data_IF_978121451365
#
_entry.id   IF_978121451365
#
_cell.length_a   1.000
_cell.length_b   1.000
_cell.length_c   1.000
_cell.angle_alpha   90.00
_cell.angle_beta   90.00
_cell.angle_gamma   90.00
#
_symmetry.space_group_name_H-M   'P 1'
#
loop_
_entity.id
_entity.type
_entity.pdbx_description
1 polymer ?
#
# COMPACT_ATOMS: atom_id res chain seq x y z
N UNK A 1 12.83 -25.03 -5.71
CA UNK A 1 13.10 -24.30 -3.99
C UNK A 1 13.66 -22.85 -4.33
N UNK A 2 12.82 -22.14 -4.63
CA UNK A 2 12.84 -20.52 -4.48
C UNK A 2 13.11 -19.85 -3.39
N UNK A 3 13.88 -20.27 -2.47
CA UNK A 3 14.53 -19.30 -1.16
C UNK A 3 15.44 -18.09 -1.97
N UNK A 4 14.40 -17.55 -2.71
CA UNK A 4 15.12 -15.70 -2.59
C UNK A 4 14.59 -15.21 -1.28
N UNK A 5 15.04 -15.23 -0.39
CA UNK A 5 15.07 -14.58 1.21
C UNK A 5 14.52 -13.17 0.84
N UNK A 6 13.27 -12.25 0.49
CA UNK A 6 13.25 -10.79 0.54
C UNK A 6 14.27 -9.91 1.60
N UNK A 7 15.14 -9.56 1.69
CA UNK A 7 16.32 -9.00 2.35
C UNK A 7 14.89 -8.03 3.00
N UNK A 8 14.35 -8.23 3.60
CA UNK A 8 13.71 -6.49 3.84
C UNK A 8 13.98 -5.77 5.22
N UNK A 9 15.28 -6.14 5.52
CA UNK A 9 15.64 -4.93 6.49
C UNK A 9 16.93 -4.42 5.85
N UNK A 10 16.99 -2.70 6.20
CA UNK A 10 18.05 -1.80 5.79
C UNK A 10 19.11 -1.10 6.84
N UNK A 11 19.46 -0.31 6.88
CA UNK A 11 20.60 0.00 7.59
C UNK A 11 19.52 1.21 9.03
N UNK A 12 18.27 1.33 8.32
CA UNK A 12 17.98 2.48 9.17
C UNK A 12 16.21 1.91 9.64
N UNK A 13 15.99 1.12 8.77
CA UNK A 13 14.62 0.31 8.97
C UNK A 13 14.28 -0.95 8.68
N UNK A 14 13.47 -1.32 9.89
CA UNK A 14 13.44 -3.35 9.56
C UNK A 14 12.01 -3.14 9.28
N UNK A 15 11.58 -4.35 8.32
CA UNK A 15 9.94 -4.72 8.20
C UNK A 15 9.64 -5.82 8.72
N UNK A 16 8.59 -5.95 9.60
CA UNK A 16 8.37 -6.95 10.15
C UNK A 16 6.58 -7.40 9.52
N UNK A 17 6.42 -8.26 9.29
CA UNK A 17 4.63 -8.67 9.00
C UNK A 17 3.89 -8.22 10.66
N UNK A 18 2.93 -7.84 10.62
CA UNK A 18 2.03 -7.78 11.36
C UNK A 18 1.30 -8.76 11.78
N UNK A 19 1.64 -8.93 13.34
CA UNK A 19 1.38 -10.30 14.04
C UNK A 19 0.47 -10.00 15.54
N UNK A 20 -0.18 -10.55 16.23
CA UNK A 20 -0.84 -10.61 17.11
C UNK A 20 -0.30 -10.66 18.28
N UNK A 21 1.00 -9.90 18.61
CA UNK A 21 1.75 -10.20 19.29
C UNK A 21 1.53 -8.71 20.69
N UNK A 22 1.96 -9.11 21.67
CA UNK A 22 1.78 -7.73 22.61
C UNK A 22 2.79 -6.66 22.18
N UNK A 23 3.95 -6.96 21.68
CA UNK A 23 4.67 -6.08 20.93
C UNK A 23 3.84 -5.15 19.97
N UNK A 24 3.71 -5.85 19.15
CA UNK A 24 3.47 -5.16 18.00
C UNK A 24 1.76 -4.50 18.68
N UNK A 25 1.11 -5.21 19.19
CA UNK A 25 -0.14 -4.07 20.04
C UNK A 25 0.16 -2.83 20.25
N UNK A 26 1.50 -3.20 20.91
CA UNK A 26 1.89 -1.81 21.98
C UNK A 26 2.66 -0.43 20.95
N UNK A 27 3.03 -1.26 20.10
CA UNK A 27 3.78 -0.39 18.83
C UNK A 27 2.58 0.03 18.06
N UNK A 28 1.47 -0.05 18.10
CA UNK A 28 0.39 0.06 16.66
C UNK A 28 -0.46 1.62 18.08
N UNK A 29 -0.44 1.05 19.38
CA UNK A 29 -0.80 2.01 20.16
C UNK A 29 -0.64 3.33 20.48
N UNK A 30 0.69 3.30 19.99
CA UNK A 30 1.42 4.53 20.13
C UNK A 30 1.46 5.22 18.84
N UNK A 31 0.95 4.60 17.46
CA UNK A 31 1.14 5.15 16.29
C UNK A 31 0.10 6.32 15.81
N UNK A 32 0.72 7.32 15.44
CA UNK A 32 -0.37 8.42 15.44
C UNK A 32 -0.06 8.87 13.78
N UNK A 33 -0.96 9.10 12.96
CA UNK A 33 -1.33 9.06 11.70
C UNK A 33 -1.20 10.92 11.17
N UNK A 34 -1.40 11.41 12.60
CA UNK A 34 -2.07 13.38 12.47
C UNK A 34 -3.13 13.41 12.22
N UNK A 35 -3.91 14.59 12.05
CA UNK A 35 -5.08 15.11 12.06
C UNK A 35 -6.41 14.91 10.78
N UNK A 36 -4.94 14.76 9.53
CA UNK A 36 -5.72 14.52 8.35
C UNK A 36 -5.99 13.35 7.69
N UNK A 37 -5.61 12.24 8.70
CA UNK A 37 -5.04 10.70 8.50
C UNK A 37 -5.86 9.29 9.45
N UNK A 38 -6.86 10.24 10.27
CA UNK A 38 -7.02 9.65 11.42
C UNK A 38 -7.71 7.94 11.06
N UNK A 39 -8.65 8.34 9.94
CA UNK A 39 -8.95 6.83 9.40
C UNK A 39 -8.14 5.71 8.44
N UNK A 40 -6.37 6.14 8.19
CA UNK A 40 -5.14 5.44 8.19
C UNK A 40 -5.03 4.68 9.51
N UNK A 41 -5.09 5.68 10.62
CA UNK A 41 -4.82 5.36 12.18
C UNK A 41 -5.54 4.65 12.54
N UNK A 42 -6.92 4.71 12.53
CA UNK A 42 -8.14 4.04 13.11
C UNK A 42 -7.80 2.66 12.42
N UNK A 43 -7.59 2.31 11.21
CA UNK A 43 -7.58 1.21 10.26
C UNK A 43 -6.60 0.76 11.16
N UNK A 44 -5.72 0.83 11.41
CA UNK A 44 -3.95 0.24 12.27
C UNK A 44 -4.54 -0.30 12.82
N UNK A 45 -5.69 0.58 14.27
CA UNK A 45 -5.45 0.31 15.78
C UNK A 45 -6.30 -0.59 15.72
N UNK A 46 -8.13 -0.57 15.14
CA UNK A 46 -9.03 -1.37 15.54
C UNK A 46 -9.01 -2.29 14.35
N UNK A 47 -8.53 -2.38 13.33
CA UNK A 47 -8.93 -3.52 12.10
C UNK A 47 -7.82 -4.19 11.54
N UNK A 48 -6.80 -3.92 11.35
CA UNK A 48 -5.67 -4.77 10.97
C UNK A 48 -5.05 -5.74 11.59
N UNK A 49 -4.83 -6.45 12.75
CA UNK A 49 -5.19 -7.45 13.20
C UNK A 49 -5.99 -8.65 12.49
N UNK A 50 -7.26 -8.08 12.99
CA UNK A 50 -8.57 -8.95 12.53
C UNK A 50 -8.57 -9.09 10.90
N UNK A 51 -8.38 -8.37 9.89
CA UNK A 51 -7.99 -8.58 8.46
C UNK A 51 -6.94 -9.75 8.36
N UNK A 52 -5.96 -9.02 9.16
CA UNK A 52 -4.62 -10.27 9.04
C UNK A 52 -5.17 -11.80 9.43
N UNK A 53 -5.69 -12.18 10.78
CA UNK A 53 -5.97 -13.01 11.25
C UNK A 53 -7.12 -13.81 10.38
N UNK A 54 -8.25 -12.85 9.53
CA UNK A 54 -8.72 -13.19 8.23
C UNK A 54 -7.96 -13.73 7.07
N UNK A 55 -7.40 -13.40 7.12
CA UNK A 55 -6.77 -13.47 5.96
C UNK A 55 -6.86 -12.74 4.48
N UNK A 56 -7.69 -11.48 4.64
CA UNK A 56 -8.01 -10.54 3.89
C UNK A 56 -6.51 -9.47 3.29
N UNK A 57 -6.23 -9.41 4.05
CA UNK A 57 -5.00 -8.27 4.29
C UNK A 57 -3.78 -8.93 4.71
N UNK A 58 -2.58 -8.15 3.93
CA UNK A 58 -1.59 -8.42 4.92
C UNK A 58 -0.66 -6.97 5.30
N UNK A 59 -0.59 -6.55 6.46
CA UNK A 59 -0.25 -5.43 6.86
C UNK A 59 1.22 -5.66 7.81
N UNK A 60 2.22 -4.74 7.10
CA UNK A 60 3.04 -4.72 7.39
C UNK A 60 4.16 -3.75 8.32
N UNK A 61 4.25 -3.41 9.73
CA UNK A 61 5.24 -2.46 10.09
C UNK A 61 6.35 -2.29 9.66
N UNK A 62 6.85 -1.11 9.53
CA UNK A 62 8.44 -0.53 9.16
C UNK A 62 8.61 0.27 10.54
N UNK A 63 9.52 -0.45 11.32
CA UNK A 63 10.13 0.21 12.37
C UNK A 63 11.58 0.87 12.05
N UNK A 64 11.82 2.03 12.99
CA UNK A 64 13.10 2.82 12.93
C UNK A 64 14.55 1.40 13.64
N UNK A 65 15.38 1.30 12.90
CA UNK A 65 16.22 0.18 13.54
C UNK A 65 17.33 0.31 15.16
N UNK A 66 16.86 1.52 15.08
CA UNK A 66 17.69 2.12 16.57
C UNK A 66 16.65 2.63 17.51
N UNK A 67 15.73 2.91 17.35
CA UNK A 67 14.46 3.21 18.73
C UNK A 67 13.48 2.42 18.66
N UNK A 68 13.39 1.43 17.47
CA UNK A 68 12.07 0.62 17.38
C UNK A 68 10.86 1.04 17.66
N UNK A 69 10.69 2.63 16.97
CA UNK A 69 9.65 2.98 16.71
C UNK A 69 8.91 2.77 15.76
N UNK A 70 7.32 2.49 15.62
CA UNK A 70 6.77 2.48 14.80
C UNK A 70 6.46 3.82 13.84
N UNK A 71 7.43 4.07 12.38
CA UNK A 71 7.87 4.78 11.80
C UNK A 71 6.74 5.36 10.74
N UNK A 72 6.18 4.00 10.10
CA UNK A 72 5.04 3.67 9.04
C UNK A 72 4.59 2.30 9.73
N UNK A 73 3.69 2.61 8.26
CA UNK A 73 2.98 0.64 7.86
C UNK A 73 2.31 0.88 6.70
N UNK A 74 2.15 -0.06 5.95
CA UNK A 74 1.36 -0.52 4.59
C UNK A 74 1.17 -1.53 4.83
N UNK A 75 -0.06 -1.94 4.23
CA UNK A 75 -1.28 -2.85 4.05
C UNK A 75 -1.38 -2.99 2.15
N UNK A 76 -1.26 -4.41 2.03
CA UNK A 76 -1.27 -5.18 0.82
C UNK A 76 -2.39 -5.85 0.77
N UNK A 77 -3.19 -6.40 -0.40
CA UNK A 77 -4.32 -7.33 -0.66
C UNK A 77 -3.87 -7.47 -1.83
N UNK A 78 -4.59 -8.68 -2.46
CA UNK A 78 -4.71 -9.14 -3.69
C UNK A 78 -6.31 -8.20 -4.32
N UNK A 79 -6.48 -8.31 -5.49
CA UNK A 79 -7.38 -7.41 -6.13
C UNK A 79 -7.37 -8.28 -7.45
N UNK A 80 -8.49 -8.28 -8.03
CA UNK A 80 -9.00 -8.67 -9.69
C UNK A 80 -9.81 -6.84 -10.00
N UNK A 81 -9.04 -6.31 -11.12
CA UNK A 81 -9.58 -5.71 -12.06
C UNK A 81 -9.96 -5.50 -13.38
N UNK A 82 -11.68 -5.44 -13.42
CA UNK A 82 -12.73 -5.35 -14.77
C UNK A 82 -12.22 -4.84 -15.76
N UNK A 83 -11.83 -5.06 -16.87
CA UNK A 83 -11.23 -3.98 -17.98
C UNK A 83 -11.91 -5.01 -18.94
N UNK A 84 -12.87 -3.97 -19.85
CA UNK A 84 -13.08 -3.80 -20.91
C UNK A 84 -12.14 -5.12 -22.49
N UNK A 85 -13.24 -5.95 -22.73
CA UNK A 85 -12.63 -6.81 -23.37
C UNK A 85 -13.20 -6.32 -25.07
N UNK A 86 -11.63 -6.48 -25.86
CA UNK A 86 -11.72 -6.00 -27.41
C UNK A 86 -12.76 -6.92 -28.53
N UNK A 87 -12.99 -8.03 -27.66
CA UNK A 87 -13.99 -9.14 -28.50
C UNK A 87 -15.17 -9.12 -29.20
N UNK A 88 -16.04 -7.98 -28.34
CA UNK A 88 -17.35 -7.38 -28.96
C UNK A 88 -18.66 -8.53 -28.24
N UNK A 89 -17.92 -9.82 -27.59
CA UNK A 89 -18.66 -11.04 -27.07
C UNK A 89 -19.09 -10.54 -25.85
N UNK A 90 -18.99 -9.21 -24.86
CA UNK A 90 -19.60 -9.09 -24.09
C UNK A 90 -18.98 -9.82 -22.66
N UNK A 91 -18.22 -10.43 -22.74
CA UNK A 91 -17.14 -11.29 -21.35
C UNK A 91 -16.80 -9.78 -20.91
N UNK A 92 -16.25 -9.91 -19.47
CA UNK A 92 -15.61 -9.61 -18.66
C UNK A 92 -14.18 -10.28 -18.68
N UNK A 93 -13.15 -9.36 -18.87
CA UNK A 93 -11.73 -10.01 -18.89
C UNK A 93 -11.58 -9.16 -17.50
N UNK A 94 -10.60 -9.69 -16.69
CA UNK A 94 -10.18 -9.28 -15.39
C UNK A 94 -8.43 -9.05 -15.79
N UNK A 95 -8.10 -8.24 -14.86
CA UNK A 95 -6.44 -8.06 -14.93
C UNK A 95 -6.30 -8.27 -13.06
N UNK A 96 -5.48 -8.99 -13.01
CA UNK A 96 -4.82 -9.47 -11.84
C UNK A 96 -3.80 -8.21 -10.90
N UNK A 97 -4.14 -7.90 -9.90
CA UNK A 97 -3.41 -6.70 -9.22
C UNK A 97 -3.47 -6.99 -7.91
N UNK A 98 -2.23 -6.32 -7.60
CA UNK A 98 -2.12 -5.82 -5.73
C UNK A 98 -2.83 -4.79 -5.44
N UNK A 99 -3.45 -4.21 -4.65
CA UNK A 99 -3.77 -2.82 -4.17
C UNK A 99 -2.55 -2.51 -2.87
N UNK A 100 -2.31 -1.62 -2.86
CA UNK A 100 -1.74 -1.00 -1.45
C UNK A 100 -3.21 -0.14 -0.85
N UNK A 101 -3.36 -0.58 -0.38
CA UNK A 101 -4.99 -0.98 0.49
C UNK A 101 -4.97 0.20 1.54
N UNK A 102 -3.63 0.84 2.37
CA UNK A 102 -3.35 1.49 3.04
C UNK A 102 -1.88 1.59 3.31
N UNK A 103 -1.64 2.89 3.90
CA UNK A 103 0.20 3.39 3.82
C UNK A 103 0.13 5.18 4.76
N UNK A 104 0.48 4.68 5.67
CA UNK A 104 0.54 5.64 6.77
C UNK A 104 2.13 6.21 7.43
N UNK A 105 2.68 6.97 7.46
CA UNK A 105 3.68 7.69 8.12
C UNK A 105 3.35 8.22 9.37
N UNK A 106 3.99 7.16 10.56
CA UNK A 106 3.74 8.35 11.96
C UNK A 106 4.31 9.65 11.74
N UNK A 107 3.25 10.41 12.81
CA UNK A 107 3.35 11.76 12.01
C UNK A 107 4.89 12.30 12.67
N UNK A 108 5.10 12.10 13.17
CA UNK A 108 6.74 11.93 14.15
C UNK A 108 7.96 11.93 12.61
N UNK A 109 7.96 10.99 11.85
CA UNK A 109 8.19 10.45 10.72
C UNK A 109 7.85 11.40 9.39
N UNK A 110 7.11 11.90 9.24
CA UNK A 110 6.75 12.77 7.89
C UNK A 110 7.01 13.45 7.40
N UNK A 111 8.46 14.75 8.51
CA UNK A 111 9.23 15.56 7.23
C UNK A 111 10.65 14.98 7.56
N UNK A 112 11.10 14.14 8.29
CA UNK A 112 11.99 13.50 8.20
C UNK A 112 12.58 12.76 7.17
N UNK A 113 14.27 12.98 6.94
CA UNK A 113 14.89 12.26 5.62
C UNK A 113 15.87 11.18 5.87
N UNK A 114 15.83 10.02 5.64
CA UNK A 114 16.78 9.13 5.49
C UNK A 114 18.03 9.64 5.62
N UNK A 115 19.05 8.96 6.70
CA UNK A 115 20.33 9.39 7.06
C UNK A 115 21.36 9.26 5.85
N UNK A 116 21.30 7.76 5.23
CA UNK A 116 21.59 7.53 4.76
C UNK A 116 22.05 7.89 2.99
N UNK A 117 20.33 7.51 2.38
CA UNK A 117 20.09 8.64 0.98
C UNK A 117 19.99 9.98 1.03
N UNK A 118 19.72 10.87 1.87
CA UNK A 118 18.64 11.88 2.17
C UNK A 118 17.22 11.82 1.48
N UNK A 119 16.82 10.82 1.47
CA UNK A 119 15.51 10.31 0.66
C UNK A 119 14.41 10.38 1.87
N UNK A 120 13.00 11.39 1.31
CA UNK A 120 11.86 11.02 2.37
C UNK A 120 11.18 9.87 2.22
N UNK A 121 11.10 9.83 3.82
CA UNK A 121 10.48 8.16 4.68
C UNK A 121 9.18 7.46 3.50
N UNK A 122 8.45 8.42 3.25
CA UNK A 122 7.65 7.67 2.40
C UNK A 122 7.94 7.03 1.02
N UNK A 123 8.76 7.70 0.23
CA UNK A 123 9.29 7.41 -0.96
C UNK A 123 10.59 6.09 -0.69
N UNK A 124 11.08 6.03 0.29
CA UNK A 124 11.98 5.26 0.72
C UNK A 124 11.36 4.07 1.12
N UNK A 125 10.60 4.05 1.98
CA UNK A 125 9.64 2.77 2.38
C UNK A 125 8.85 2.10 1.28
N UNK A 126 8.03 3.32 0.46
CA UNK A 126 7.84 2.44 -1.46
C UNK A 126 8.54 1.68 -2.08
N UNK A 127 10.56 2.49 -1.96
CA UNK A 127 10.95 2.11 -3.07
C UNK A 127 11.74 0.76 -2.53
N UNK A 128 11.79 0.19 -1.17
CA UNK A 128 13.05 -0.07 -0.63
C UNK A 128 11.94 -1.53 -0.28
N UNK A 129 10.55 -1.50 -0.03
CA UNK A 129 9.42 -2.48 0.75
C UNK A 129 8.34 -2.46 0.07
N UNK A 130 7.83 -1.38 0.03
CA UNK A 130 6.64 -2.24 -1.13
C UNK A 130 6.15 -2.28 -2.24
N UNK A 131 7.37 -1.77 -3.16
CA UNK A 131 7.36 -2.66 -4.51
C UNK A 131 8.12 -3.22 -4.78
N UNK A 132 9.49 -3.83 -3.90
CA UNK A 132 10.33 -5.17 -3.74
C UNK A 132 9.15 -5.91 -3.53
N UNK A 133 8.48 -6.25 -2.58
CA UNK A 133 8.02 -7.31 -2.36
C UNK A 133 6.54 -6.91 -2.94
N UNK A 134 5.82 -6.31 -3.47
CA UNK A 134 4.75 -6.12 -4.98
C UNK A 134 5.34 -6.83 -6.00
N UNK A 135 6.92 -6.47 -6.79
CA UNK A 135 7.49 -7.50 -7.84
C UNK A 135 7.63 -8.84 -7.51
N UNK A 136 8.04 -9.34 -6.01
CA UNK A 136 8.52 -10.23 -6.27
C UNK A 136 7.17 -11.37 -5.88
N UNK A 137 5.90 -10.63 -5.22
CA UNK A 137 4.56 -11.80 -5.26
C UNK A 137 4.12 -11.59 -6.75
N UNK A 138 4.33 -10.60 -7.67
CA UNK A 138 4.01 -10.81 -8.51
C UNK A 138 4.34 -12.02 -9.57
N UNK A 139 5.63 -11.95 -9.63
CA UNK A 139 6.22 -13.58 -10.09
C UNK A 139 5.92 -14.72 -9.80
N UNK A 140 5.25 -14.95 -8.49
CA UNK A 140 4.71 -16.14 -7.33
C UNK A 140 3.15 -16.75 -8.34
N UNK A 141 2.20 -15.04 -8.01
CA UNK A 141 0.92 -15.50 -8.31
C UNK A 141 0.54 -15.01 -9.82
N UNK A 142 1.25 -14.27 -10.29
CA UNK A 142 0.98 -13.60 -11.49
C UNK A 142 0.44 -11.98 -11.35
N UNK A 143 0.50 -11.86 -10.44
CA UNK A 143 -0.12 -10.15 -10.20
C UNK A 143 0.70 -9.69 -11.38
N UNK A 144 -0.33 -8.51 -12.06
CA UNK A 144 0.19 -7.68 -13.22
C UNK A 144 0.56 -5.96 -12.93
N UNK A 145 -0.20 -5.79 -11.98
CA UNK A 145 -0.05 -3.83 -11.58
C UNK A 145 -0.20 -3.90 -9.87
N UNK A 146 0.19 -2.85 -9.26
CA UNK A 146 0.17 -2.58 -8.01
C UNK A 146 -1.02 -1.11 -8.24
N UNK A 147 -1.87 -1.08 -7.06
CA UNK A 147 -3.30 -0.43 -7.37
C UNK A 147 -3.56 0.34 -6.50
N UNK A 148 -3.62 1.44 -6.39
CA UNK A 148 -4.34 2.42 -5.01
C UNK A 148 -5.83 3.07 -5.36
N UNK A 149 -6.71 3.17 -4.67
CA UNK A 149 -7.82 4.43 -4.68
C UNK A 149 -7.36 5.26 -3.60
N UNK A 150 -6.69 6.75 -4.24
CA UNK A 150 -6.18 7.58 -3.41
C UNK A 150 -7.11 9.10 -3.75
N UNK A 151 -7.64 9.09 -2.60
CA UNK A 151 -8.18 10.45 -2.25
C UNK A 151 -7.96 11.58 -3.14
N UNK A 152 -8.82 12.27 -3.55
CA UNK A 152 -8.46 13.32 -4.56
C UNK A 152 -8.09 14.22 -3.90
N UNK A 153 -6.86 14.63 -3.40
CA UNK A 153 -6.59 15.95 -2.70
C UNK A 153 -4.78 16.04 -3.82
N UNK A 154 -5.08 17.12 -4.56
CA UNK A 154 -4.20 17.33 -4.97
C UNK A 154 -2.97 17.05 -5.06
N UNK A 155 -2.33 17.31 -3.70
CA UNK A 155 -0.92 16.99 -3.10
C UNK A 155 -0.38 15.61 -3.26
N UNK A 156 -1.39 14.81 -2.86
CA UNK A 156 -1.34 13.48 -2.68
C UNK A 156 -1.00 12.56 -4.42
N UNK A 157 -2.47 12.89 -5.22
CA UNK A 157 -2.30 12.80 -6.59
C UNK A 157 -1.13 12.73 -7.01
N UNK A 158 -0.36 14.25 -7.13
CA UNK A 158 1.02 14.84 -7.41
C UNK A 158 2.19 13.79 -7.17
N UNK A 159 1.96 13.37 -5.63
CA UNK A 159 3.03 12.42 -4.98
C UNK A 159 2.78 11.03 -5.46
N UNK A 160 1.67 10.38 -5.71
CA UNK A 160 1.65 9.14 -6.19
C UNK A 160 2.18 9.32 -7.88
N UNK A 161 1.75 10.05 -8.56
CA UNK A 161 1.48 10.50 -10.14
C UNK A 161 3.39 10.28 -10.93
N UNK A 162 4.24 11.70 -9.80
CA UNK A 162 5.11 12.25 -10.07
C UNK A 162 6.42 11.63 -9.20
N UNK A 163 6.33 11.12 -8.07
CA UNK A 163 7.47 10.75 -7.21
C UNK A 163 7.11 8.86 -7.09
N UNK A 164 5.80 8.31 -6.87
CA UNK A 164 5.77 6.48 -7.09
C UNK A 164 5.65 5.99 -8.35
N UNK A 165 5.58 6.99 -9.43
CA UNK A 165 5.23 6.17 -10.80
C UNK A 165 3.88 6.06 -10.77
N UNK A 166 2.85 5.99 -10.56
CA UNK A 166 1.26 5.87 -10.67
C UNK A 166 1.04 6.43 -11.73
N UNK A 167 -0.12 6.17 -12.86
CA UNK A 167 -0.78 6.66 -13.66
C UNK A 167 -1.87 6.39 -13.05
N UNK A 168 -3.38 7.19 -13.89
CA UNK A 168 -4.53 7.16 -13.50
C UNK A 168 -5.08 6.89 -14.89
N UNK A 169 -6.23 6.09 -14.81
CA UNK A 169 -7.01 5.29 -16.24
C UNK A 169 -7.45 6.55 -16.88
N UNK A 170 -7.26 6.58 -18.12
CA UNK A 170 -8.43 7.08 -19.31
C UNK A 170 -10.08 7.44 -18.38
N UNK A 171 -10.60 7.97 -18.48
CA UNK A 171 -12.04 8.71 -18.35
C UNK A 171 -13.06 7.40 -18.64
N UNK A 172 -12.70 7.13 -19.39
CA UNK A 172 -14.19 6.19 -20.31
C UNK A 172 -13.21 4.67 -19.26
N UNK A 173 -12.34 4.10 -19.27
CA UNK A 173 -11.73 2.91 -18.38
C UNK A 173 -12.16 3.64 -16.63
N UNK A 174 -12.07 4.83 -16.30
CA UNK A 174 -12.25 4.89 -14.74
C UNK A 174 -13.83 4.57 -14.85
N UNK A 175 -14.70 5.72 -15.51
CA UNK A 175 -15.84 5.01 -15.45
C UNK A 175 -16.80 3.62 -15.28
N UNK A 176 -15.93 3.21 -16.80
CA UNK A 176 -16.04 1.46 -16.49
C UNK A 176 -16.06 0.36 -15.30
N UNK A 177 -14.80 0.96 -14.54
CA UNK A 177 -14.23 0.71 -13.30
C UNK A 177 -14.92 0.63 -11.98
N UNK A 178 -15.44 2.15 -11.82
CA UNK A 178 -16.36 2.44 -10.72
C UNK A 178 -17.94 1.73 -10.87
N UNK A 179 -18.71 1.46 -12.25
CA UNK A 179 -19.95 0.93 -12.40
C UNK A 179 -19.36 -0.44 -11.97
N UNK A 180 -18.86 -1.06 -11.78
CA UNK A 180 -18.16 -2.48 -11.61
C UNK A 180 -17.87 -2.65 -10.15
N UNK A 181 -17.04 -2.04 -9.97
CA UNK A 181 -16.29 -2.47 -8.34
C UNK A 181 -16.37 -1.03 -7.59
N UNK A 182 -17.83 -1.24 -6.23
CA UNK A 182 -17.39 -0.24 -5.42
C UNK A 182 -15.89 -0.37 -4.50
N UNK A 183 -15.27 0.56 -4.88
CA UNK A 183 -14.08 0.10 -3.51
C UNK A 183 -14.63 1.07 -2.16
N UNK A 184 -14.11 -0.36 -1.53
CA UNK A 184 -14.59 -0.11 0.07
C UNK A 184 -14.17 1.55 0.87
N UNK A 185 -13.57 2.36 -0.46
CA UNK A 185 -12.85 3.33 0.65
C UNK A 185 -14.04 4.62 0.06
N UNK A 186 -13.92 5.67 0.40
CA UNK A 186 -14.65 6.33 0.34
C UNK A 186 -15.02 7.37 -0.96
N UNK A 187 -16.33 7.78 -1.26
CA UNK A 187 -16.53 7.99 -2.40
C UNK A 187 -15.93 8.94 -2.83
N UNK A 188 -15.44 9.17 -4.36
CA UNK A 188 -14.61 9.74 -4.80
C UNK A 188 -13.03 9.51 -4.85
N UNK A 189 -12.55 8.40 -4.33
CA UNK A 189 -11.20 8.00 -4.17
C UNK A 189 -11.30 7.87 -6.06
N UNK A 190 -9.69 8.51 -6.30
CA UNK A 190 -9.05 7.92 -7.78
C UNK A 190 -8.21 6.97 -7.68
N UNK A 191 -8.69 6.04 -8.79
CA UNK A 191 -8.12 4.46 -8.80
C UNK A 191 -6.34 5.42 -9.58
N UNK A 192 -5.61 4.76 -9.23
CA UNK A 192 -3.77 4.83 -10.07
C UNK A 192 -3.56 3.60 -9.86
N UNK A 193 -2.55 3.33 -10.83
CA UNK A 193 -1.78 1.99 -10.90
C UNK A 193 -0.51 2.04 -11.19
N UNK A 194 0.55 1.49 -11.10
CA UNK A 194 1.67 0.99 -11.57
C UNK A 194 1.54 -0.46 -12.41
N UNK A 195 2.10 -0.97 -13.49
CA UNK A 195 2.56 -2.27 -13.95
C UNK A 195 3.70 -2.11 -13.10
N UNK A 196 3.79 -4.20 -12.77
CA UNK A 196 4.59 -4.97 -12.05
C UNK A 196 5.52 -5.39 -13.22
#
# INVERSE_FOLDING_TARGET
MFEERIVLDSAEFNLRHLTDSADDRQRIATFSAGKNALGLERYLKDCSVGHELAGENRTYLVLDAITDELACYFTLRSGLIPVPENSGQGYLSTLSGMELAYFALNENYRRRKTKTTNTRIGFYVFDKFILPIAKHVSRIIGARILFVYALPHPKLMSYYANTLGFRTLPRELEKFLYDRVKPDSDEGCVFMFQPL
#
